data_IF_635602189722
#
_entry.id   IF_635602189722
#
_cell.length_a   1.000
_cell.length_b   1.000
_cell.length_c   1.000
_cell.angle_alpha   90.00
_cell.angle_beta   90.00
_cell.angle_gamma   90.00
#
_symmetry.space_group_name_H-M   'P 1'
#
loop_
_entity.id
_entity.type
_entity.pdbx_description
1 polymer ?
#
# COMPACT_ATOMS: atom_id res chain seq x y z
N UNK A 1 25.58 2.90 37.57
CA UNK A 1 24.31 3.58 37.21
C UNK A 1 23.22 4.03 35.96
N UNK A 2 22.31 3.60 36.10
CA UNK A 2 21.37 3.77 34.93
C UNK A 2 21.93 4.56 33.57
N UNK A 3 22.25 3.88 32.78
CA UNK A 3 21.76 4.83 31.53
C UNK A 3 21.22 5.58 30.76
N UNK A 4 21.53 6.86 30.22
CA UNK A 4 20.19 7.56 29.76
C UNK A 4 20.09 6.94 28.48
N UNK A 5 18.37 6.53 28.45
CA UNK A 5 18.47 6.65 26.93
C UNK A 5 17.82 7.63 25.92
N UNK A 6 18.56 7.00 24.59
CA UNK A 6 17.90 8.26 23.25
C UNK A 6 17.63 7.78 22.57
N UNK A 7 16.38 7.86 21.91
CA UNK A 7 16.32 7.29 20.86
C UNK A 7 16.04 8.80 19.56
N UNK A 8 16.55 8.89 18.72
CA UNK A 8 16.68 9.60 17.47
C UNK A 8 16.09 8.64 16.18
N UNK A 9 15.27 9.43 15.67
CA UNK A 9 14.65 9.05 14.99
C UNK A 9 14.74 10.28 13.24
N UNK A 10 15.10 9.42 12.01
CA UNK A 10 15.57 10.39 10.92
C UNK A 10 14.80 10.00 9.49
N UNK A 11 14.19 8.44 9.49
CA UNK A 11 13.68 8.05 8.72
C UNK A 11 12.03 8.84 8.55
N UNK A 12 11.67 9.47 7.33
CA UNK A 12 10.27 10.24 7.44
C UNK A 12 10.55 11.37 8.46
N UNK A 13 11.01 11.81 9.14
CA UNK A 13 11.60 13.03 9.77
C UNK A 13 12.46 13.69 11.37
N UNK A 14 13.31 14.32 11.56
CA UNK A 14 14.00 13.99 12.95
C UNK A 14 12.79 14.20 14.06
N UNK A 15 13.26 13.25 14.97
CA UNK A 15 12.25 13.24 16.43
C UNK A 15 13.58 12.65 17.53
N UNK A 16 13.95 13.30 18.78
CA UNK A 16 14.81 13.02 19.59
C UNK A 16 13.76 12.68 20.95
N UNK A 17 13.83 11.61 21.42
CA UNK A 17 13.38 11.47 22.68
C UNK A 17 14.50 11.10 23.76
N UNK A 18 14.01 11.47 24.87
CA UNK A 18 15.16 11.07 26.21
C UNK A 18 14.09 10.47 27.36
N UNK A 19 14.21 9.00 27.91
CA UNK A 19 13.64 8.14 28.81
C UNK A 19 12.14 8.31 28.14
N UNK A 20 11.61 8.04 26.99
CA UNK A 20 10.46 8.33 26.19
C UNK A 20 9.48 9.70 26.40
N UNK A 21 10.20 10.60 26.60
CA UNK A 21 9.92 11.94 26.19
C UNK A 21 10.40 12.59 25.48
N UNK A 22 9.48 13.24 24.39
CA UNK A 22 9.97 13.83 23.14
C UNK A 22 11.20 15.18 23.34
N UNK A 23 12.03 15.96 22.87
CA UNK A 23 12.84 17.02 23.13
C UNK A 23 12.51 17.51 21.96
N UNK A 24 12.47 18.88 21.91
CA UNK A 24 12.75 20.05 21.20
C UNK A 24 14.22 20.69 20.99
N UNK A 25 14.82 20.71 19.92
CA UNK A 25 16.02 21.11 19.65
C UNK A 25 16.02 22.77 19.71
N UNK A 26 15.24 23.34 20.03
CA UNK A 26 15.20 25.52 19.61
C UNK A 26 14.53 25.41 18.18
N UNK A 27 14.24 26.31 17.86
CA UNK A 27 14.00 26.77 16.09
C UNK A 27 15.11 27.94 15.47
N UNK A 28 15.81 28.26 16.32
CA UNK A 28 17.16 29.36 15.33
C UNK A 28 18.26 28.24 14.92
N UNK A 29 18.42 27.26 15.43
CA UNK A 29 19.48 26.26 14.94
C UNK A 29 19.65 24.94 15.05
N UNK A 30 18.18 24.84 14.89
CA UNK A 30 17.57 23.50 14.89
C UNK A 30 17.99 22.59 13.97
N UNK A 31 18.34 22.93 12.49
CA UNK A 31 18.84 22.40 11.33
C UNK A 31 20.40 22.00 11.89
N UNK A 32 21.57 22.91 12.18
CA UNK A 32 22.75 22.34 12.49
C UNK A 32 23.00 21.28 13.60
N UNK A 33 22.06 21.61 14.63
CA UNK A 33 21.82 20.31 15.80
C UNK A 33 21.28 18.87 15.19
N UNK A 34 20.77 19.09 14.57
CA UNK A 34 20.28 17.90 13.78
C UNK A 34 21.24 17.46 13.06
N UNK A 35 21.82 18.35 12.12
CA UNK A 35 23.14 17.54 11.58
C UNK A 35 24.18 16.85 12.24
N UNK A 36 24.16 17.37 13.37
CA UNK A 36 25.24 17.07 14.49
C UNK A 36 24.79 16.02 14.93
N UNK A 37 24.12 15.89 15.60
CA UNK A 37 23.45 14.37 16.09
C UNK A 37 23.76 13.52 15.43
N UNK A 38 22.72 13.69 14.09
CA UNK A 38 22.65 12.69 13.18
C UNK A 38 23.86 12.59 12.81
N UNK A 39 24.79 13.24 12.46
CA UNK A 39 26.12 12.39 11.70
C UNK A 39 27.11 11.55 12.33
N UNK A 40 26.91 12.19 13.90
CA UNK A 40 27.63 11.47 15.65
C UNK A 40 26.89 10.35 15.15
N UNK A 41 25.69 9.89 14.86
CA UNK A 41 24.55 8.42 14.77
C UNK A 41 24.45 7.70 13.78
N UNK A 42 25.07 8.44 12.76
CA UNK A 42 25.71 7.31 11.64
C UNK A 42 27.23 7.15 11.74
N UNK A 43 27.77 7.78 12.41
CA UNK A 43 29.02 7.23 12.30
C UNK A 43 29.24 6.63 13.35
N UNK A 44 28.41 5.88 14.34
CA UNK A 44 28.44 4.87 15.05
C UNK A 44 29.37 4.55 16.39
N UNK A 45 30.35 4.16 16.85
CA UNK A 45 31.04 3.98 17.67
C UNK A 45 32.54 4.34 17.02
N UNK A 46 32.46 4.49 15.76
CA UNK A 46 33.92 5.12 14.83
C UNK A 46 33.75 6.63 15.05
N UNK A 47 33.14 7.00 15.60
CA UNK A 47 32.76 8.92 15.63
C UNK A 47 33.25 9.59 14.44
N UNK A 48 32.72 10.89 14.59
CA UNK A 48 33.08 11.73 13.37
C UNK A 48 34.27 12.57 13.73
N UNK A 49 35.88 12.53 12.60
CA UNK A 49 36.23 13.30 12.66
C UNK A 49 35.99 14.74 12.82
N UNK A 50 36.57 15.90 13.07
CA UNK A 50 36.69 17.01 13.52
C UNK A 50 36.46 17.80 12.37
N UNK A 51 37.08 17.78 11.12
CA UNK A 51 36.97 18.06 9.54
C UNK A 51 35.96 18.03 9.00
N UNK A 52 35.79 16.79 9.06
CA UNK A 52 34.40 16.12 8.41
C UNK A 52 32.88 16.62 8.71
N UNK A 53 33.07 16.75 10.05
CA UNK A 53 31.91 17.36 10.57
C UNK A 53 31.77 19.06 10.17
N UNK A 54 32.93 19.84 10.01
CA UNK A 54 33.03 20.75 9.59
C UNK A 54 32.40 21.08 8.07
N UNK A 55 33.14 20.03 7.26
CA UNK A 55 32.66 19.86 6.03
C UNK A 55 31.15 19.90 5.84
N UNK A 56 30.83 18.83 6.36
CA UNK A 56 29.31 18.59 6.58
C UNK A 56 28.32 19.60 6.67
N UNK A 57 28.41 20.33 7.60
CA UNK A 57 27.47 21.28 8.25
C UNK A 57 27.78 22.96 8.48
N UNK A 58 29.02 22.82 7.46
CA UNK A 58 29.38 24.40 7.24
C UNK A 58 29.97 24.18 5.57
N UNK A 59 29.29 23.58 4.60
CA UNK A 59 29.84 23.43 3.19
C UNK A 59 29.34 24.63 2.32
N UNK A 60 27.77 25.21 3.31
CA UNK A 60 27.28 26.34 1.99
C UNK A 60 28.41 27.18 2.49
N UNK A 61 28.72 27.67 3.63
CA UNK A 61 29.37 29.04 4.44
C UNK A 61 30.84 28.85 3.97
N UNK A 62 30.74 28.21 2.76
CA UNK A 62 32.48 28.92 1.87
C UNK A 62 33.16 29.88 2.32
N UNK A 63 32.51 31.29 2.13
CA UNK A 63 33.22 32.31 2.30
C UNK A 63 34.02 32.46 3.71
N UNK A 64 33.96 31.73 4.73
CA UNK A 64 34.85 32.45 6.05
C UNK A 64 35.91 31.23 6.31
N UNK A 65 37.07 30.52 5.59
CA UNK A 65 37.57 29.46 6.34
C UNK A 65 38.68 30.01 7.31
N UNK A 66 38.49 31.08 7.94
CA UNK A 66 39.42 31.40 9.37
C UNK A 66 39.10 31.45 10.59
N UNK A 67 37.33 30.41 11.06
CA UNK A 67 36.99 30.55 11.70
C UNK A 67 36.23 29.30 12.07
N UNK A 68 36.48 27.66 11.27
CA UNK A 68 35.62 26.96 11.27
C UNK A 68 35.44 26.07 12.37
N UNK A 69 36.78 26.05 13.24
CA UNK A 69 37.34 25.67 14.45
C UNK A 69 36.30 26.19 15.77
N UNK A 70 35.90 27.71 15.50
CA UNK A 70 35.47 28.21 16.99
C UNK A 70 33.96 28.18 16.51
N UNK A 71 33.45 28.35 15.51
CA UNK A 71 31.92 27.81 14.96
C UNK A 71 31.74 26.51 15.32
N UNK A 72 32.34 25.38 15.00
CA UNK A 72 31.89 24.08 15.27
C UNK A 72 31.96 23.75 16.81
N UNK A 73 33.08 24.17 17.50
CA UNK A 73 33.32 24.04 19.48
C UNK A 73 32.28 25.10 20.21
N UNK A 74 31.52 26.23 19.42
CA UNK A 74 30.66 27.16 19.75
C UNK A 74 29.46 25.88 19.53
N UNK A 75 28.94 25.55 18.29
CA UNK A 75 27.65 24.59 17.93
C UNK A 75 27.41 23.51 19.16
N UNK A 76 28.62 22.80 19.26
CA UNK A 76 28.90 21.71 20.10
C UNK A 76 27.96 22.18 21.60
N UNK A 77 28.78 22.95 22.06
CA UNK A 77 28.68 24.14 23.65
C UNK A 77 27.09 24.26 23.26
N UNK A 78 26.66 24.98 22.83
CA UNK A 78 25.87 25.48 22.51
C UNK A 78 24.35 24.34 22.76
N UNK A 79 24.59 23.07 21.65
CA UNK A 79 23.97 22.02 21.59
C UNK A 79 23.67 21.49 23.07
N UNK A 80 25.11 21.22 23.75
CA UNK A 80 24.47 20.47 24.98
C UNK A 80 23.79 21.74 26.16
N UNK A 81 23.88 22.58 25.73
CA UNK A 81 23.46 23.24 26.74
C UNK A 81 21.54 23.47 26.42
N UNK A 82 21.67 23.47 25.16
CA UNK A 82 20.02 23.03 24.45
C UNK A 82 19.99 21.61 25.10
N UNK A 83 20.22 20.93 24.88
CA UNK A 83 19.91 19.00 24.82
C UNK A 83 19.69 19.12 27.05
N UNK A 84 20.62 20.08 27.88
CA UNK A 84 20.46 20.14 29.56
C UNK A 84 19.06 20.12 29.39
N UNK A 85 18.85 21.39 28.45
CA UNK A 85 17.29 22.00 29.38
C UNK A 85 16.28 21.41 28.55
N UNK A 86 16.22 20.50 27.57
CA UNK A 86 15.32 19.81 27.18
C UNK A 86 15.46 18.79 27.95
N UNK A 87 16.32 18.48 28.70
CA UNK A 87 15.87 17.01 29.93
C UNK A 87 17.13 16.15 29.83
N UNK A 88 18.08 16.62 29.01
CA UNK A 88 18.98 15.01 28.92
C UNK A 88 19.83 15.88 30.03
N UNK A 89 20.32 14.87 30.90
CA UNK A 89 21.26 15.26 32.95
C UNK A 89 22.01 15.70 32.05
N UNK A 90 23.16 16.56 32.47
CA UNK A 90 24.53 17.45 32.20
C UNK A 90 24.84 18.00 30.66
N UNK A 91 23.62 17.70 29.73
CA UNK A 91 24.23 17.86 28.39
C UNK A 91 24.83 16.93 27.94
N UNK A 92 24.92 15.50 28.23
CA UNK A 92 25.61 14.48 28.23
C UNK A 92 25.13 13.63 26.90
N UNK A 93 25.26 13.85 25.50
CA UNK A 93 25.06 13.75 24.71
C UNK A 93 26.29 13.42 23.71
N UNK A 94 27.36 13.98 23.70
CA UNK A 94 28.39 14.30 22.86
C UNK A 94 29.75 14.67 23.82
N UNK A 95 30.85 13.29 23.44
CA UNK A 95 31.71 13.25 23.79
C UNK A 95 32.88 13.84 22.56
N UNK A 96 34.06 13.78 22.95
CA UNK A 96 35.39 13.83 22.60
C UNK A 96 36.49 12.68 22.54
N UNK A 97 36.43 11.64 21.84
CA UNK A 97 37.34 10.44 22.00
C UNK A 97 38.64 10.73 20.87
N UNK A 98 39.75 10.46 21.09
CA UNK A 98 40.48 10.52 20.28
C UNK A 98 40.48 11.24 19.10
N UNK A 99 40.22 12.47 19.27
CA UNK A 99 39.92 13.68 18.28
C UNK A 99 38.83 13.20 17.48
N UNK A 100 38.17 12.48 17.82
CA UNK A 100 36.54 12.20 17.25
C UNK A 100 35.64 12.93 18.15
N UNK A 101 34.15 12.95 17.32
CA UNK A 101 33.21 13.34 18.21
C UNK A 101 32.36 11.95 18.22
N UNK A 102 31.88 11.71 19.37
CA UNK A 102 31.27 10.39 19.64
C UNK A 102 30.29 10.44 20.74
N UNK A 103 29.07 9.75 20.70
CA UNK A 103 28.10 9.57 21.58
C UNK A 103 28.90 9.06 22.79
N UNK A 104 28.38 10.03 23.83
CA UNK A 104 29.15 9.76 25.43
C UNK A 104 28.79 8.67 25.95
N UNK A 105 29.33 7.93 26.78
CA UNK A 105 29.57 6.68 27.03
C UNK A 105 28.44 6.44 28.46
N UNK A 106 28.18 7.10 28.72
CA UNK A 106 26.88 7.34 29.62
C UNK A 106 25.48 7.41 28.98
N UNK A 107 25.44 7.42 27.94
CA UNK A 107 23.87 7.25 26.84
C UNK A 107 24.04 6.15 26.36
N UNK A 108 22.71 5.70 26.55
CA UNK A 108 22.59 4.36 25.28
C UNK A 108 21.57 4.85 24.34
N UNK A 109 22.14 5.15 23.33
CA UNK A 109 21.40 5.34 21.65
C UNK A 109 21.49 4.60 20.93
N UNK A 110 20.06 4.57 20.69
CA UNK A 110 19.29 3.70 19.43
C UNK A 110 18.96 4.59 18.78
N UNK A 111 18.92 4.62 17.30
CA UNK A 111 18.55 5.04 16.57
C UNK A 111 18.07 4.39 14.62
N UNK A 112 16.77 5.07 14.80
CA UNK A 112 16.26 4.14 13.83
C UNK A 112 17.23 4.10 12.20
N UNK A 113 17.66 4.77 11.64
CA UNK A 113 18.96 4.45 10.76
C UNK A 113 20.60 3.77 11.15
N UNK A 114 20.72 3.38 12.19
CA UNK A 114 21.83 2.46 12.75
C UNK A 114 20.85 1.06 12.57
N UNK A 115 19.72 0.49 13.59
CA UNK A 115 19.08 -0.21 13.25
C UNK A 115 18.23 -0.65 11.99
N UNK A 116 17.89 0.17 11.00
CA UNK A 116 18.01 -0.60 9.61
C UNK A 116 18.73 -0.72 8.44
N UNK A 117 20.15 0.03 9.21
CA UNK A 117 21.09 -0.43 8.19
C UNK A 117 21.69 -1.72 8.61
N UNK A 118 21.34 -2.27 10.48
CA UNK A 118 21.94 -3.40 10.89
C UNK A 118 21.04 -4.38 10.34
N UNK A 119 19.54 -4.59 10.65
CA UNK A 119 19.02 -5.42 9.82
C UNK A 119 19.13 -5.82 8.35
N UNK A 120 19.14 -4.58 7.53
CA UNK A 120 19.67 -4.73 6.17
C UNK A 120 20.82 -5.68 5.92
N UNK A 121 21.44 -5.21 6.23
CA UNK A 121 23.26 -5.78 6.34
C UNK A 121 23.35 -6.90 6.67
N UNK A 122 22.47 -7.26 8.15
CA UNK A 122 22.66 -9.05 8.47
C UNK A 122 21.54 -10.00 7.68
N UNK A 123 20.76 -8.99 6.90
CA UNK A 123 19.66 -9.98 5.94
C UNK A 123 20.07 -10.01 4.70
N UNK A 124 21.25 -9.02 4.52
CA UNK A 124 21.91 -9.81 3.07
C UNK A 124 22.78 -11.05 3.67
N UNK A 125 23.57 -11.32 4.63
CA UNK A 125 24.56 -12.43 5.10
C UNK A 125 23.57 -13.16 5.28
N UNK A 126 22.60 -13.78 5.52
CA UNK A 126 21.64 -14.80 5.69
C UNK A 126 21.47 -15.64 4.85
N UNK A 127 21.77 -16.86 5.15
CA UNK A 127 21.37 -18.39 4.21
C UNK A 127 20.34 -18.88 4.07
N UNK A 128 19.28 -18.64 5.34
CA UNK A 128 18.11 -19.45 5.38
C UNK A 128 17.05 -17.66 5.42
N UNK A 129 16.20 -18.26 4.14
CA UNK A 129 15.20 -17.32 3.76
C UNK A 129 14.11 -16.52 4.49
N UNK A 130 13.51 -17.85 5.69
CA UNK A 130 12.65 -17.34 6.69
C UNK A 130 13.40 -16.30 7.70
N UNK A 131 14.92 -16.46 7.73
CA UNK A 131 15.65 -15.19 8.49
C UNK A 131 15.65 -14.35 8.21
N UNK A 132 16.13 -14.24 6.50
CA UNK A 132 16.36 -13.10 5.88
C UNK A 132 14.72 -12.59 5.63
N UNK A 133 13.63 -13.16 5.35
CA UNK A 133 12.06 -12.29 5.21
C UNK A 133 12.14 -11.66 6.45
N UNK A 134 12.42 -12.14 7.93
CA UNK A 134 12.22 -11.51 9.30
C UNK A 134 13.35 -10.31 9.50
N UNK A 135 14.30 -10.59 9.24
CA UNK A 135 15.54 -9.06 8.83
C UNK A 135 15.00 -8.22 8.41
N UNK A 136 14.78 -8.36 6.89
CA UNK A 136 14.00 -7.55 5.87
C UNK A 136 12.71 -6.74 6.02
N UNK A 137 12.41 -7.91 6.89
CA UNK A 137 10.61 -6.94 7.50
C UNK A 137 10.65 -5.93 8.36
N UNK A 138 11.86 -6.46 9.32
CA UNK A 138 12.25 -5.14 10.75
C UNK A 138 12.71 -4.06 10.01
N UNK A 139 14.08 -4.27 8.32
CA UNK A 139 14.56 -3.47 7.97
C UNK A 139 13.38 -2.03 7.49
N UNK A 140 12.37 -2.98 6.45
CA UNK A 140 10.81 -2.37 6.31
C UNK A 140 9.96 -1.41 6.96
N UNK A 141 10.06 -2.32 7.97
CA UNK A 141 9.19 -1.53 9.20
C UNK A 141 9.49 0.03 9.88
N UNK A 142 10.87 -0.38 9.87
CA UNK A 142 11.54 1.08 10.72
C UNK A 142 11.39 2.36 9.34
N UNK A 143 11.60 1.82 8.37
CA UNK A 143 11.68 3.27 6.91
C UNK A 143 10.12 3.75 6.81
N UNK A 144 9.79 5.12 7.34
CA UNK A 144 8.78 5.46 7.44
C UNK A 144 8.85 7.22 6.08
N UNK A 145 9.75 7.01 5.48
CA UNK A 145 10.21 8.22 4.59
C UNK A 145 11.57 8.17 4.46
N UNK A 146 11.92 9.70 3.50
CA UNK A 146 12.73 10.44 3.35
C UNK A 146 13.92 10.40 4.30
N UNK A 147 15.46 10.35 4.09
CA UNK A 147 16.06 10.49 5.41
C UNK A 147 15.90 11.96 5.41
N UNK A 148 15.82 12.58 6.48
CA UNK A 148 16.12 14.10 6.78
C UNK A 148 15.01 14.93 5.97
N UNK A 149 13.51 14.62 5.53
CA UNK A 149 13.09 15.42 4.65
C UNK A 149 13.38 16.73 4.55
N UNK A 150 13.24 17.42 5.54
CA UNK A 150 13.25 18.49 6.38
C UNK A 150 14.57 19.66 5.55
N UNK A 151 15.72 18.75 5.50
CA UNK A 151 17.29 19.35 5.16
C UNK A 151 17.80 18.37 3.88
N UNK A 152 16.77 18.02 2.93
CA UNK A 152 17.29 17.37 1.77
C UNK A 152 18.29 18.51 0.66
N UNK A 153 17.78 19.95 0.88
CA UNK A 153 18.47 20.76 0.55
C UNK A 153 20.42 20.35 0.29
N UNK A 154 20.65 19.64 1.39
CA UNK A 154 21.87 19.54 2.04
C UNK A 154 22.47 18.04 1.11
N UNK A 155 23.63 18.49 0.33
CA UNK A 155 24.36 17.69 -0.43
C UNK A 155 24.60 16.13 0.48
N UNK A 156 25.01 15.86 1.54
CA UNK A 156 25.31 14.57 2.70
C UNK A 156 23.51 14.38 3.11
N UNK A 157 23.24 14.51 3.09
CA UNK A 157 21.66 14.65 3.47
C UNK A 157 21.02 13.83 2.09
N UNK A 158 21.07 14.49 1.06
CA UNK A 158 20.17 13.81 -0.40
C UNK A 158 21.09 12.89 -0.53
N UNK A 159 22.28 12.48 -0.89
CA UNK A 159 23.38 11.47 -0.89
C UNK A 159 22.81 10.68 0.00
N UNK A 160 22.63 10.52 1.21
CA UNK A 160 22.14 9.50 1.88
C UNK A 160 20.95 9.48 2.05
N UNK A 161 19.85 10.19 1.69
CA UNK A 161 18.68 10.03 1.65
C UNK A 161 18.46 8.65 0.28
N UNK A 162 19.04 9.00 -0.82
CA UNK A 162 19.28 8.25 -1.99
C UNK A 162 19.35 6.39 -1.43
N UNK A 163 20.85 6.53 -0.69
CA UNK A 163 21.32 5.34 -0.34
C UNK A 163 19.87 4.16 0.52
N UNK A 164 19.29 4.96 1.17
CA UNK A 164 18.37 4.70 2.07
C UNK A 164 17.30 4.17 1.61
N UNK A 165 16.95 4.95 0.86
CA UNK A 165 15.87 4.36 -0.80
C UNK A 165 16.03 3.66 -1.34
N UNK A 166 17.28 3.29 -1.60
CA UNK A 166 17.82 2.18 -2.43
C UNK A 166 17.83 0.60 -1.65
N UNK A 167 18.46 1.08 -0.34
CA UNK A 167 18.23 -0.13 0.65
C UNK A 167 16.71 -0.94 0.79
N UNK A 168 15.80 0.89 1.20
CA UNK A 168 13.87 0.35 0.95
C UNK A 168 13.61 -0.39 0.20
N UNK A 169 13.65 -0.16 -1.08
CA UNK A 169 13.88 -0.58 -2.40
C UNK A 169 13.72 -2.26 -2.20
N UNK A 170 15.00 -2.51 -2.32
CA UNK A 170 15.30 -3.84 -2.26
C UNK A 170 14.88 -4.55 -0.86
N UNK A 171 14.37 -3.66 0.03
CA UNK A 171 13.50 -4.90 0.75
C UNK A 171 11.74 -4.97 0.43
N UNK A 172 11.50 -3.97 -0.19
CA UNK A 172 10.15 -3.83 -0.96
C UNK A 172 9.99 -5.42 -1.41
N UNK A 173 11.05 -5.45 -2.85
CA UNK A 173 11.54 -6.55 -3.67
C UNK A 173 11.36 -7.22 -3.38
N UNK A 174 12.35 -7.98 -2.17
CA UNK A 174 12.82 -9.39 -1.45
C UNK A 174 11.30 -10.19 -0.96
N UNK A 175 10.76 -8.70 -0.03
CA UNK A 175 9.47 -9.29 0.59
C UNK A 175 8.75 -9.74 -0.09
N UNK A 176 8.29 -8.82 -1.40
CA UNK A 176 7.05 -9.20 -2.28
C UNK A 176 7.04 -10.09 -2.84
N UNK A 177 8.53 -10.41 -3.59
CA UNK A 177 9.16 -11.69 -4.25
C UNK A 177 8.60 -12.84 -3.17
N UNK A 178 9.14 -13.07 -1.97
CA UNK A 178 9.13 -14.10 -1.24
C UNK A 178 7.70 -14.18 -1.03
N UNK A 179 6.71 -13.28 -0.57
CA UNK A 179 5.37 -12.98 -0.28
C UNK A 179 4.39 -13.89 -1.09
N UNK A 180 4.87 -13.65 -2.41
CA UNK A 180 4.95 -13.77 -3.91
C UNK A 180 4.88 -15.64 -3.98
N UNK A 181 6.03 -16.16 -3.73
CA UNK A 181 6.73 -17.42 -4.05
C UNK A 181 5.79 -18.17 -2.62
N UNK A 182 5.42 -17.79 -1.82
CA UNK A 182 4.61 -18.59 -0.87
C UNK A 182 3.40 -18.24 -0.73
N UNK A 183 2.33 -17.95 -1.43
CA UNK A 183 1.25 -17.24 -1.69
C UNK A 183 0.67 -16.85 -0.79
N UNK A 184 1.16 -16.30 -0.26
CA UNK A 184 0.97 -15.26 1.07
C UNK A 184 0.65 -13.68 0.28
N UNK A 185 -0.58 -13.59 -0.42
CA UNK A 185 -0.61 -12.26 -1.12
C UNK A 185 -1.32 -11.09 -0.19
N UNK A 186 -1.95 -11.21 0.64
CA UNK A 186 -2.36 -10.29 1.39
C UNK A 186 -1.14 -9.90 2.42
N UNK A 187 0.10 -10.34 2.61
CA UNK A 187 1.28 -9.44 2.56
C UNK A 187 1.77 -8.91 1.92
N UNK A 188 2.06 -9.29 0.80
CA UNK A 188 2.30 -9.02 -0.90
C UNK A 188 1.80 -7.84 -0.82
N UNK A 189 0.14 -7.72 -1.25
CA UNK A 189 -0.39 -6.16 -0.85
C UNK A 189 -0.26 -5.10 -0.14
N UNK A 190 -0.14 -5.64 1.34
CA UNK A 190 0.51 -4.97 2.39
C UNK A 190 1.60 -5.05 2.30
N UNK A 191 2.47 -4.52 1.74
CA UNK A 191 4.31 -4.26 1.74
C UNK A 191 3.83 -3.19 0.75
N UNK A 192 3.27 -3.47 -1.03
CA UNK A 192 3.27 -2.44 -1.96
C UNK A 192 2.38 -1.60 -1.55
N UNK A 193 1.15 -1.31 -0.86
CA UNK A 193 0.68 -0.75 -0.09
C UNK A 193 1.43 0.45 0.37
N UNK A 194 1.77 -0.11 1.77
CA UNK A 194 2.67 0.82 2.35
C UNK A 194 4.00 1.63 2.05
N UNK A 195 4.52 1.08 0.74
CA UNK A 195 5.58 1.48 0.02
C UNK A 195 4.76 2.65 -1.04
N UNK A 196 4.13 2.79 -1.72
CA UNK A 196 3.09 3.79 -2.19
C UNK A 196 2.94 4.90 -1.29
N UNK A 197 2.49 4.25 -0.07
CA UNK A 197 2.08 5.62 0.86
C UNK A 197 3.44 6.85 1.34
N UNK A 198 4.37 5.88 1.11
CA UNK A 198 5.25 6.78 1.59
C UNK A 198 6.08 7.28 -0.06
N UNK A 199 6.12 6.94 -0.90
CA UNK A 199 6.26 7.19 -2.36
C UNK A 199 5.17 6.93 -3.54
N UNK A 200 4.55 7.86 -4.13
CA UNK A 200 3.50 7.63 -5.09
C UNK A 200 4.15 7.46 -6.16
N UNK A 201 5.47 8.13 -6.72
CA UNK A 201 5.61 8.17 -8.13
C UNK A 201 6.43 6.81 -8.18
N UNK A 202 6.52 5.63 -7.61
CA UNK A 202 7.80 4.56 -7.80
C UNK A 202 6.57 3.71 -8.22
N UNK A 203 5.56 3.61 -8.57
CA UNK A 203 4.69 2.89 -8.81
C UNK A 203 4.68 1.39 -8.61
N UNK A 204 4.79 1.03 -6.80
CA UNK A 204 4.42 0.37 -6.04
C UNK A 204 2.86 -0.17 -6.39
N UNK A 205 2.20 0.57 -6.36
CA UNK A 205 0.31 0.32 -6.63
C UNK A 205 0.29 -0.79 -8.19
N UNK A 206 1.21 -0.77 -9.04
CA UNK A 206 1.21 -1.66 -10.15
C UNK A 206 1.86 -3.19 -9.27
N UNK A 207 2.33 -3.34 -8.56
CA UNK A 207 2.09 -4.73 -7.42
C UNK A 207 1.20 -4.94 -6.49
N UNK A 208 1.12 -3.69 -5.98
CA UNK A 208 -0.53 -3.98 -5.45
C UNK A 208 -1.88 -4.49 -6.08
N UNK A 209 -1.57 -4.28 -7.04
CA UNK A 209 -2.94 -4.71 -8.18
C UNK A 209 -2.33 -5.94 -8.53
N UNK A 210 -1.00 -6.12 -8.39
CA UNK A 210 -0.98 -7.56 -8.97
C UNK A 210 -1.10 -8.47 -7.53
N UNK A 211 -1.08 -8.26 -6.60
CA UNK A 211 -1.72 -8.87 -5.70
C UNK A 211 -2.44 -8.75 -5.25
N UNK A 212 -3.56 -7.80 -5.60
CA UNK A 212 -5.13 -8.41 -5.68
C UNK A 212 -5.91 -9.13 -6.40
N UNK A 213 -5.17 -8.96 -7.80
CA UNK A 213 -5.82 -10.06 -8.89
C UNK A 213 -5.35 -11.62 -8.00
N UNK A 214 -4.08 -11.86 -7.40
CA UNK A 214 -4.09 -13.24 -7.30
C UNK A 214 -4.94 -13.59 -5.79
N UNK A 215 -5.56 -12.31 -5.35
CA UNK A 215 -6.40 -12.44 -3.96
C UNK A 215 -8.15 -12.45 -4.86
N UNK A 216 -7.88 -12.29 -6.07
CA UNK A 216 -9.31 -12.55 -7.17
C UNK A 216 -10.25 -11.75 -6.26
N UNK A 217 -9.67 -10.17 -5.79
CA UNK A 217 -10.47 -9.22 -5.43
C UNK A 217 -10.44 -8.15 -7.01
N UNK A 218 -11.20 -8.73 -7.81
CA UNK A 218 -10.83 -7.54 -8.87
C UNK A 218 -11.56 -6.14 -8.37
N UNK A 219 -12.23 -5.88 -7.48
CA UNK A 219 -12.91 -4.51 -7.46
C UNK A 219 -12.07 -3.73 -6.77
N UNK A 220 -10.84 -3.96 -5.63
CA UNK A 220 -10.03 -3.54 -5.21
C UNK A 220 -8.61 -2.96 -6.10
N UNK A 221 -8.54 -3.98 -7.08
CA UNK A 221 -7.64 -4.09 -8.03
C UNK A 221 -8.02 -2.83 -9.40
N UNK A 222 -9.07 -2.92 -9.50
CA UNK A 222 -10.08 -1.83 -10.60
C UNK A 222 -10.16 -0.44 -9.78
N UNK A 223 -10.28 -0.30 -8.76
CA UNK A 223 -10.42 0.68 -7.96
C UNK A 223 -9.02 1.45 -7.73
N UNK A 224 -8.22 0.56 -7.44
CA UNK A 224 -6.70 1.23 -7.34
C UNK A 224 -5.98 2.00 -8.64
N UNK A 225 -6.59 1.20 -9.44
CA UNK A 225 -6.15 1.39 -11.09
C UNK A 225 -7.26 2.75 -11.60
N UNK A 226 -8.50 3.06 -11.33
CA UNK A 226 -8.64 4.20 -11.85
C UNK A 226 -8.23 4.98 -10.70
N UNK A 227 -8.11 5.11 -9.39
CA UNK A 227 -7.45 6.22 -8.52
C UNK A 227 -6.37 6.22 -9.22
N UNK A 228 -4.82 5.59 -9.40
CA UNK A 228 -3.86 5.85 -10.07
C UNK A 228 -3.92 6.82 -11.62
N UNK A 229 -5.06 6.35 -12.36
CA UNK A 229 -5.35 7.20 -13.68
C UNK A 229 -5.40 8.63 -13.34
N UNK A 230 -6.63 8.66 -12.40
CA UNK A 230 -7.08 9.72 -11.94
C UNK A 230 -5.70 10.86 -11.27
N UNK A 231 -5.13 10.09 -10.44
CA UNK A 231 -3.59 10.71 -10.46
C UNK A 231 -2.88 11.29 -11.39
N UNK A 232 -2.72 10.68 -12.29
CA UNK A 232 -1.88 10.73 -13.73
C UNK A 232 -2.54 12.00 -14.00
N UNK A 233 -4.04 11.88 -14.78
CA UNK A 233 -4.23 13.10 -15.20
C UNK A 233 -4.56 14.63 -14.60
N UNK A 234 -4.74 13.98 -13.05
CA UNK A 234 -5.14 15.76 -12.64
C UNK A 234 -4.39 16.26 -11.77
N UNK A 235 -3.09 15.48 -11.06
CA UNK A 235 -1.94 15.95 -10.33
C UNK A 235 -1.04 16.12 -11.15
N UNK A 236 -0.37 15.15 -12.25
CA UNK A 236 0.02 15.12 -12.89
C UNK A 236 0.48 15.86 -14.67
N UNK A 237 -0.71 15.84 -14.66
CA UNK A 237 -0.99 16.25 -16.47
C UNK A 237 -0.75 15.50 -17.24
N UNK A 238 -0.42 14.37 -17.00
CA UNK A 238 0.06 12.68 -18.19
C UNK A 238 -0.88 11.94 -18.36
N UNK A 239 -0.65 10.83 -19.37
CA UNK A 239 -1.30 9.77 -19.39
C UNK A 239 -0.82 8.77 -18.20
N UNK A 240 -1.46 7.21 -18.65
CA UNK A 240 -0.77 6.26 -17.74
C UNK A 240 0.46 5.45 -18.37
N UNK A 241 1.51 5.29 -17.22
CA UNK A 241 2.72 4.81 -18.40
C UNK A 241 2.19 3.59 -18.76
N UNK A 242 3.41 3.07 -19.54
CA UNK A 242 3.02 1.59 -20.33
C UNK A 242 2.93 0.92 -19.09
N UNK A 243 3.75 0.48 -17.98
CA UNK A 243 3.46 -0.43 -16.97
C UNK A 243 2.16 -0.25 -16.42
N UNK A 244 1.23 0.62 -16.07
CA UNK A 244 -0.08 0.74 -15.79
C UNK A 244 -1.17 0.46 -16.88
N UNK A 245 -0.72 0.81 -17.97
CA UNK A 245 -1.05 0.40 -19.10
C UNK A 245 -1.32 -1.23 -19.17
N UNK A 246 0.31 -1.93 -19.35
CA UNK A 246 0.08 -3.49 -19.69
C UNK A 246 -0.53 -4.26 -17.94
N UNK A 247 -0.47 -3.36 -16.58
CA UNK A 247 -1.40 -3.54 -15.82
C UNK A 247 -2.79 -4.06 -15.97
N UNK A 248 -3.09 -2.92 -16.74
CA UNK A 248 -4.97 -2.82 -16.74
C UNK A 248 -5.37 -4.26 -17.44
N UNK A 249 -4.32 -4.54 -18.92
CA UNK A 249 -4.22 -5.21 -19.61
C UNK A 249 -4.41 -6.49 -18.86
N UNK A 250 -3.23 -6.88 -18.08
CA UNK A 250 -3.13 -8.38 -17.32
C UNK A 250 -4.38 -8.43 -16.55
N UNK A 251 -5.33 -6.78 -15.90
CA UNK A 251 -6.40 -7.58 -14.78
C UNK A 251 -7.51 -7.87 -16.00
N UNK A 252 -7.24 -7.21 -16.57
CA UNK A 252 -9.00 -7.64 -17.80
C UNK A 252 -8.97 -8.94 -17.86
N UNK A 253 -7.57 -9.44 -18.43
CA UNK A 253 -6.76 -11.08 -18.77
C UNK A 253 -7.29 -11.77 -17.84
N UNK A 254 -6.85 -11.67 -16.95
CA UNK A 254 -7.36 -12.29 -15.38
C UNK A 254 -8.87 -12.54 -14.99
N UNK A 255 -9.36 -11.25 -14.83
CA UNK A 255 -10.53 -11.35 -14.94
C UNK A 255 -11.62 -12.26 -15.61
N UNK A 256 -11.09 -12.49 -16.94
CA UNK A 256 -11.53 -12.86 -18.40
C UNK A 256 -11.68 -14.45 -18.26
N UNK A 257 -10.30 -14.63 -17.56
CA UNK A 257 -9.46 -16.21 -17.78
C UNK A 257 -10.37 -17.07 -16.79
N UNK A 258 -10.65 -15.99 -15.30
CA UNK A 258 -11.78 -16.49 -14.35
C UNK A 258 -13.00 -16.76 -14.63
N UNK A 259 -13.54 -16.06 -15.30
CA UNK A 259 -15.43 -15.96 -16.02
C UNK A 259 -15.01 -17.34 -17.15
N UNK A 260 -13.70 -18.23 -17.55
CA UNK A 260 -13.74 -18.81 -18.26
C UNK A 260 -13.72 -18.52 -20.08
N UNK A 261 -13.66 -17.30 -20.30
CA UNK A 261 -13.83 -16.84 -21.46
C UNK A 261 -12.32 -16.80 -21.72
N UNK A 262 -11.77 -18.15 -22.64
CA UNK A 262 -10.37 -18.41 -23.30
C UNK A 262 -10.40 -17.38 -24.49
N UNK A 263 -10.50 -16.76 -24.99
CA UNK A 263 -9.95 -16.74 -26.00
C UNK A 263 -10.32 -14.87 -26.36
N UNK A 264 -8.92 -14.59 -26.43
CA UNK A 264 -8.57 -12.55 -27.15
C UNK A 264 -7.89 -13.08 -28.46
N UNK A 265 -7.88 -13.85 -29.48
CA UNK A 265 -7.54 -13.84 -30.36
C UNK A 265 -8.61 -13.03 -31.46
N UNK A 266 -9.55 -13.40 -30.91
CA UNK A 266 -10.65 -12.87 -32.42
C UNK A 266 -10.95 -11.74 -32.19
N UNK A 267 -10.60 -10.26 -31.53
CA UNK A 267 -10.96 -9.26 -31.50
C UNK A 267 -10.61 -8.13 -32.27
N UNK A 268 -9.41 -8.94 -33.44
CA UNK A 268 -8.81 -8.08 -34.18
C UNK A 268 -9.13 -7.70 -35.43
N UNK A 269 -10.54 -8.61 -35.94
CA UNK A 269 -11.05 -9.05 -37.14
C UNK A 269 -12.56 -9.13 -37.21
N UNK A 270 -13.21 -9.03 -36.61
CA UNK A 270 -14.69 -9.15 -36.66
C UNK A 270 -15.39 -7.82 -37.01
N UNK A 271 -16.28 -7.69 -38.16
CA UNK A 271 -16.99 -6.56 -38.47
C UNK A 271 -18.19 -6.58 -37.44
N UNK A 272 -18.19 -5.13 -36.88
CA UNK A 272 -19.31 -4.66 -35.76
C UNK A 272 -20.59 -5.24 -35.44
N UNK A 273 -20.53 -5.59 -36.78
CA UNK A 273 -22.62 -6.42 -36.53
C UNK A 273 -21.92 -8.14 -36.16
N UNK A 274 -21.05 -8.76 -35.93
CA UNK A 274 -21.25 -10.14 -35.55
C UNK A 274 -20.77 -10.09 -34.07
N UNK A 275 -20.34 -8.35 -33.38
CA UNK A 275 -20.16 -8.84 -31.84
C UNK A 275 -21.16 -7.85 -31.48
N UNK A 276 -21.94 -7.51 -31.94
CA UNK A 276 -23.43 -6.78 -31.16
C UNK A 276 -24.37 -8.03 -31.41
N UNK A 277 -24.60 -8.93 -31.80
CA UNK A 277 -24.95 -10.28 -32.24
C UNK A 277 -24.94 -11.62 -30.94
N UNK A 278 -25.11 -11.25 -29.75
CA UNK A 278 -25.75 -12.64 -28.82
C UNK A 278 -26.09 -13.65 -29.52
N UNK A 279 -25.30 -14.62 -29.56
CA UNK A 279 -25.97 -16.07 -29.48
C UNK A 279 -27.52 -16.27 -28.52
N UNK A 280 -28.73 -16.60 -29.41
CA UNK A 280 -29.75 -16.97 -27.92
C UNK A 280 -29.68 -17.76 -27.19
N UNK A 281 -28.60 -17.80 -26.12
CA UNK A 281 -28.32 -18.00 -24.74
C UNK A 281 -29.27 -17.16 -24.01
N UNK A 282 -30.41 -18.25 -23.69
CA UNK A 282 -30.97 -17.33 -22.64
C UNK A 282 -30.90 -17.05 -20.91
N UNK A 283 -29.63 -16.97 -21.20
CA UNK A 283 -29.04 -16.84 -19.69
C UNK A 283 -28.72 -15.42 -19.37
N UNK A 284 -28.09 -15.48 -18.20
CA UNK A 284 -27.99 -13.89 -17.58
C UNK A 284 -26.46 -13.17 -18.48
N UNK A 285 -26.16 -12.07 -19.11
CA UNK A 285 -24.91 -11.42 -19.18
C UNK A 285 -23.86 -11.66 -18.12
N UNK A 286 -22.90 -12.27 -18.18
CA UNK A 286 -21.59 -12.37 -17.06
C UNK A 286 -20.58 -11.41 -17.93
N UNK A 287 -20.37 -10.27 -16.95
CA UNK A 287 -19.43 -9.14 -17.57
C UNK A 287 -18.40 -8.72 -16.40
N UNK A 288 -17.68 -8.43 -16.47
CA UNK A 288 -16.72 -7.32 -15.53
C UNK A 288 -17.23 -6.25 -15.11
N UNK A 289 -16.10 -5.88 -13.96
CA UNK A 289 -16.81 -4.83 -12.66
C UNK A 289 -16.72 -3.54 -13.76
N UNK A 290 -16.25 -3.03 -14.34
CA UNK A 290 -16.34 -1.85 -15.37
C UNK A 290 -17.30 -1.54 -16.40
N UNK A 291 -17.30 -2.96 -16.69
CA UNK A 291 -18.92 -3.19 -17.86
C UNK A 291 -19.90 -2.79 -17.00
N UNK A 292 -20.28 -3.73 -15.66
CA UNK A 292 -21.32 -3.72 -14.85
C UNK A 292 -21.28 -2.17 -14.43
N UNK A 293 -20.51 -1.46 -14.06
CA UNK A 293 -20.34 -0.21 -13.68
C UNK A 293 -20.92 0.71 -14.81
N UNK A 294 -20.71 0.54 -16.11
CA UNK A 294 -20.87 2.08 -17.02
C UNK A 294 -22.34 0.96 -17.60
N UNK A 295 -22.78 -0.01 -17.66
CA UNK A 295 -24.19 -0.50 -17.60
C UNK A 295 -25.01 -0.26 -16.65
N UNK A 296 -24.85 -0.29 -15.60
CA UNK A 296 -25.43 0.50 -14.05
C UNK A 296 -25.82 2.20 -14.71
N UNK A 297 -24.59 3.14 -14.72
CA UNK A 297 -24.55 4.38 -15.11
C UNK A 297 -25.76 4.63 -16.22
N UNK A 298 -25.31 4.14 -17.21
CA UNK A 298 -26.57 4.23 -18.46
C UNK A 298 -28.01 4.07 -18.07
N UNK A 299 -28.33 2.81 -17.05
CA UNK A 299 -29.61 2.45 -17.30
C UNK A 299 -30.19 3.36 -15.91
N UNK A 300 -29.06 3.38 -15.02
CA UNK A 300 -29.54 4.56 -13.69
C UNK A 300 -30.27 6.16 -14.29
N UNK A 301 -29.57 6.37 -15.53
CA UNK A 301 -29.57 7.66 -16.55
C UNK A 301 -31.49 7.45 -17.11
N UNK A 302 -31.38 6.25 -17.74
CA UNK A 302 -32.73 6.02 -18.14
C UNK A 302 -33.70 6.06 -17.16
N UNK A 303 -33.76 5.59 -15.55
CA UNK A 303 -34.76 5.69 -14.90
C UNK A 303 -35.43 6.64 -14.94
N UNK A 304 -34.84 7.84 -14.41
CA UNK A 304 -34.87 9.31 -14.22
C UNK A 304 -36.41 9.96 -15.49
N UNK A 305 -35.64 8.96 -17.29
CA UNK A 305 -36.89 9.28 -18.15
C UNK A 305 -37.59 8.25 -18.49
N UNK A 306 -37.73 6.76 -17.62
CA UNK A 306 -39.06 6.41 -18.93
C UNK A 306 -39.33 5.39 -17.88
N UNK A 307 -38.75 5.67 -15.99
CA UNK A 307 -39.28 4.90 -15.04
C UNK A 307 -39.39 2.87 -14.69
N UNK A 308 -38.32 2.97 -15.73
CA UNK A 308 -37.38 1.58 -15.13
C UNK A 308 -36.75 1.54 -13.96
N UNK A 309 -36.98 0.38 -13.27
CA UNK A 309 -36.75 0.28 -12.03
C UNK A 309 -35.22 -0.75 -12.28
N UNK A 310 -34.11 -0.50 -11.82
CA UNK A 310 -33.13 -0.75 -11.57
C UNK A 310 -32.34 -0.82 -10.54
N UNK A 311 -32.03 -2.09 -9.98
CA UNK A 311 -31.56 -2.71 -8.89
C UNK A 311 -30.18 -3.13 -8.80
N UNK A 312 -29.27 -3.06 -7.87
CA UNK A 312 -28.10 -3.72 -7.57
C UNK A 312 -28.70 -4.95 -6.36
N UNK A 313 -28.00 -6.22 -6.32
CA UNK A 313 -27.56 -7.35 -5.65
C UNK A 313 -26.75 -7.97 -5.76
N UNK A 314 -26.09 -7.20 -4.08
CA UNK A 314 -24.81 -7.94 -3.66
C UNK A 314 -24.96 -9.33 -3.22
N UNK A 315 -24.47 -10.12 -3.25
CA UNK A 315 -24.69 -12.18 -2.77
C UNK A 315 -23.19 -12.11 -2.56
N UNK A 316 -23.53 -12.57 -0.97
CA UNK A 316 -22.27 -12.74 -0.41
C UNK A 316 -22.43 -14.51 0.08
N UNK A 317 -21.20 -15.11 -0.32
CA UNK A 317 -21.31 -16.60 0.53
C UNK A 317 -21.12 -16.83 1.57
N UNK A 318 -21.81 -17.35 2.46
CA UNK A 318 -21.44 -17.59 4.15
C UNK A 318 -21.48 -18.93 4.72
N UNK A 319 -21.29 -19.56 5.58
CA UNK A 319 -21.35 -20.77 6.34
C UNK A 319 -22.92 -20.72 6.74
N UNK A 320 -22.97 -21.97 7.54
CA UNK A 320 -24.55 -22.13 8.07
C UNK A 320 -25.08 -21.44 9.07
N UNK A 321 -23.55 -20.35 9.77
CA UNK A 321 -23.95 -19.33 10.72
C UNK A 321 -24.25 -17.67 10.04
N UNK A 322 -23.99 -17.71 8.88
CA UNK A 322 -23.95 -16.23 8.11
C UNK A 322 -22.65 -15.57 8.17
N UNK A 323 -21.91 -16.73 8.25
CA UNK A 323 -20.30 -15.95 8.84
C UNK A 323 -19.38 -15.91 7.35
N UNK A 324 -18.68 -15.07 7.29
CA UNK A 324 -17.54 -15.42 6.50
C UNK A 324 -16.72 -16.67 5.80
N UNK A 325 -16.78 -17.19 5.07
CA UNK A 325 -16.11 -18.59 4.68
C UNK A 325 -14.25 -17.77 4.83
N UNK A 326 -13.84 -18.32 5.46
CA UNK A 326 -12.37 -18.20 5.71
C UNK A 326 -11.50 -19.22 4.77
N UNK A 327 -11.70 -20.37 4.37
CA UNK A 327 -11.24 -21.38 3.85
C UNK A 327 -11.20 -21.40 2.50
N UNK A 328 -10.13 -21.03 1.78
CA UNK A 328 -9.92 -20.50 0.35
C UNK A 328 -10.50 -21.72 -0.57
N UNK A 329 -10.30 -22.72 -0.42
CA UNK A 329 -10.68 -23.83 -1.10
C UNK A 329 -12.65 -24.11 -1.27
N UNK A 330 -12.80 -23.98 0.06
CA UNK A 330 -14.23 -23.98 0.35
C UNK A 330 -14.74 -22.45 -0.06
N UNK A 331 -14.15 -21.26 -0.36
CA UNK A 331 -15.38 -20.21 -0.57
C UNK A 331 -15.11 -20.94 -2.00
N UNK A 332 -14.12 -21.17 -3.05
CA UNK A 332 -14.15 -21.15 -4.38
C UNK A 332 -14.79 -22.17 -5.10
N UNK A 333 -15.21 -23.24 -4.65
CA UNK A 333 -16.11 -24.72 -4.35
C UNK A 333 -17.63 -24.14 -4.50
N UNK A 334 -17.59 -23.32 -3.50
CA UNK A 334 -19.23 -22.17 -3.24
C UNK A 334 -19.78 -21.36 -4.55
N UNK A 335 -18.44 -20.67 -4.52
CA UNK A 335 -18.34 -19.68 -5.58
C UNK A 335 -18.86 -20.00 -7.15
N UNK A 336 -18.38 -21.23 -7.38
CA UNK A 336 -18.41 -21.91 -8.95
C UNK A 336 -19.97 -22.08 -8.56
N UNK A 337 -20.28 -22.95 -7.59
CA UNK A 337 -21.64 -23.62 -7.46
C UNK A 337 -22.75 -22.39 -7.35
N UNK A 338 -22.39 -20.73 -7.27
CA UNK A 338 -23.18 -19.79 -6.71
C UNK A 338 -22.96 -19.33 -8.01
N UNK A 339 -22.15 -19.09 -8.97
CA UNK A 339 -22.16 -19.13 -10.59
C UNK A 339 -23.38 -19.80 -11.09
N UNK A 340 -23.24 -21.16 -10.94
CA UNK A 340 -24.34 -22.02 -11.77
C UNK A 340 -25.71 -21.74 -11.76
N UNK A 341 -25.80 -21.76 -10.06
CA UNK A 341 -27.24 -21.05 -9.81
C UNK A 341 -27.68 -19.87 -10.19
N UNK A 342 -26.70 -18.81 -10.49
CA UNK A 342 -26.56 -17.60 -11.18
C UNK A 342 -27.38 -17.76 -13.07
N UNK A 343 -26.81 -18.23 -13.40
CA UNK A 343 -27.04 -19.00 -14.80
C UNK A 343 -27.94 -19.46 -14.77
N UNK A 344 -28.90 -20.15 -13.93
CA UNK A 344 -30.32 -21.37 -14.02
C UNK A 344 -30.84 -20.29 -13.31
N UNK A 345 -31.04 -19.28 -12.49
CA UNK A 345 -31.97 -18.49 -11.93
C UNK A 345 -31.95 -16.78 -12.61
N UNK A 346 -31.48 -16.44 -13.25
CA UNK A 346 -31.39 -15.28 -13.80
C UNK A 346 -32.00 -15.38 -15.15
N UNK A 347 -32.62 -13.96 -15.49
CA UNK A 347 -33.02 -14.13 -16.80
C UNK A 347 -32.07 -13.56 -18.09
N UNK A 348 -31.99 -13.61 -19.10
CA UNK A 348 -31.38 -12.78 -20.49
C UNK A 348 -30.92 -11.52 -20.03
N UNK A 349 -31.85 -10.44 -19.75
CA UNK A 349 -31.65 -9.60 -19.55
C UNK A 349 -31.05 -8.68 -17.85
N UNK A 350 -30.85 -9.70 -17.26
CA UNK A 350 -30.10 -9.71 -16.32
C UNK A 350 -28.22 -9.73 -16.40
N UNK A 351 -27.36 -8.66 -15.51
CA UNK A 351 -26.30 -8.69 -15.84
C UNK A 351 -25.46 -9.41 -14.42
N UNK A 352 -24.18 -10.03 -14.46
CA UNK A 352 -23.58 -10.29 -13.29
C UNK A 352 -22.14 -10.05 -13.20
N UNK A 353 -21.49 -10.05 -12.38
CA UNK A 353 -20.31 -9.83 -12.43
C UNK A 353 -19.45 -11.12 -10.95
N UNK A 354 -18.54 -11.37 -11.17
CA UNK A 354 -17.43 -11.34 -9.55
C UNK A 354 -17.17 -10.19 -9.10
N UNK A 355 -17.64 -9.79 -7.97
CA UNK A 355 -17.38 -8.78 -7.05
C UNK A 355 -15.95 -8.51 -5.91
N UNK A 356 -16.22 -9.96 -5.46
CA UNK A 356 -14.67 -10.18 -4.78
C UNK A 356 -14.65 -11.58 -4.46
N UNK A 357 -13.80 -12.15 -3.97
CA UNK A 357 -13.42 -13.74 -4.04
C UNK A 357 -15.01 -14.32 -2.67
N UNK A 358 -15.86 -13.79 -2.40
CA UNK A 358 -16.90 -14.12 -1.56
C UNK A 358 -18.36 -13.87 -1.87
N UNK A 359 -17.91 -12.73 -3.49
CA UNK A 359 -19.67 -11.88 -3.69
C UNK A 359 -19.30 -12.21 -5.12
N UNK A 360 -20.91 -12.10 -5.56
CA UNK A 360 -20.75 -11.54 -7.23
C UNK A 360 -22.19 -10.21 -6.97
N UNK A 361 -22.05 -9.56 -7.82
CA UNK A 361 -23.05 -8.27 -8.14
C UNK A 361 -23.70 -8.69 -9.22
N UNK A 362 -24.88 -8.50 -8.78
CA UNK A 362 -25.99 -8.97 -9.84
C UNK A 362 -26.84 -7.61 -10.48
N UNK A 363 -27.34 -7.09 -11.62
CA UNK A 363 -27.75 -5.89 -12.05
C UNK A 363 -29.09 -6.86 -12.62
N UNK A 364 -30.55 -6.51 -11.59
CA UNK A 364 -31.83 -6.97 -11.87
C UNK A 364 -32.02 -5.36 -12.85
N UNK A 365 -33.05 -5.55 -13.97
CA UNK A 365 -33.58 -4.58 -14.79
C UNK A 365 -35.06 -4.91 -15.09
N UNK A 366 -36.03 -4.00 -14.62
CA UNK A 366 -37.32 -3.94 -14.70
C UNK A 366 -38.31 -4.63 -13.42
N UNK A 367 -37.42 -4.96 -12.35
CA UNK A 367 -37.83 -5.12 -10.81
C UNK A 367 -38.25 -4.52 -10.00
N UNK A 368 -38.89 -5.33 -8.85
CA UNK A 368 -39.10 -3.99 -7.64
C UNK A 368 -38.61 -4.82 -6.33
N UNK A 369 -38.25 -3.98 -5.18
CA UNK A 369 -37.78 -4.65 -4.00
C UNK A 369 -38.04 -6.22 -3.31
N UNK A 370 -39.40 -6.30 -3.47
CA UNK A 370 -39.72 -7.94 -3.38
C UNK A 370 -39.61 -8.72 -4.45
N UNK A 371 -39.58 -8.35 -5.98
CA UNK A 371 -38.94 -9.89 -6.67
C UNK A 371 -37.54 -9.73 -6.27
N UNK A 372 -36.74 -8.72 -5.93
CA UNK A 372 -35.12 -8.86 -5.77
C UNK A 372 -35.29 -9.77 -4.30
N UNK A 373 -35.97 -9.55 -3.51
CA UNK A 373 -36.18 -10.78 -2.55
C UNK A 373 -36.34 -12.10 -2.85
N UNK A 374 -37.42 -12.29 -4.16
CA UNK A 374 -37.77 -13.44 -4.72
C UNK A 374 -36.52 -14.23 -5.63
N UNK A 375 -35.66 -13.51 -6.13
CA UNK A 375 -34.44 -13.53 -6.73
C UNK A 375 -33.56 -14.71 -6.14
N UNK A 376 -33.06 -13.93 -4.43
CA UNK A 376 -32.20 -14.12 -3.72
C UNK A 376 -32.66 -15.36 -3.21
N UNK A 377 -34.03 -15.47 -2.90
CA UNK A 377 -34.43 -16.88 -2.39
C UNK A 377 -34.69 -17.73 -3.44
N UNK A 378 -34.34 -17.71 -4.74
CA UNK A 378 -34.21 -19.01 -5.32
C UNK A 378 -32.83 -19.15 -5.77
N UNK A 379 -32.11 -18.08 -6.13
CA UNK A 379 -30.69 -18.38 -5.82
C UNK A 379 -30.09 -19.13 -4.08
N UNK A 380 -30.43 -18.98 -3.23
CA UNK A 380 -30.29 -19.55 -1.77
C UNK A 380 -30.61 -20.72 -1.74
N UNK A 381 -31.92 -21.28 -2.46
CA UNK A 381 -31.99 -22.56 -2.68
C UNK A 381 -31.59 -23.52 -3.78
N UNK A 382 -31.57 -22.68 -5.21
CA UNK A 382 -29.85 -23.57 -5.52
C UNK A 382 -29.36 -23.83 -4.94
N UNK A 383 -28.68 -22.53 -4.77
CA UNK A 383 -27.45 -23.12 -3.46
C UNK A 383 -27.22 -24.07 -2.86
N UNK A 384 -28.20 -24.06 -2.06
CA UNK A 384 -28.38 -25.07 -1.53
C UNK A 384 -28.17 -26.77 -1.77
N UNK A 385 -28.83 -26.54 -2.82
CA UNK A 385 -28.80 -28.24 -4.09
C UNK A 385 -27.65 -28.50 -4.84
N UNK A 386 -27.10 -27.34 -4.69
CA UNK A 386 -25.46 -27.47 -5.67
C UNK A 386 -24.36 -27.85 -4.60
N UNK A 387 -24.58 -26.78 -3.57
CA UNK A 387 -23.33 -26.91 -2.03
C UNK A 387 -23.78 -27.25 -0.96
N UNK A 388 -24.99 -27.92 -0.73
CA UNK A 388 -25.20 -28.59 0.23
C UNK A 388 -25.90 -28.42 0.86
N UNK A 389 -26.96 -28.24 1.87
CA UNK A 389 -28.11 -28.03 2.84
C UNK A 389 -27.51 -26.69 4.10
N UNK A 390 -25.95 -26.66 4.22
CA UNK A 390 -25.72 -25.87 4.96
C UNK A 390 -25.03 -24.56 4.44
N UNK A 391 -24.99 -24.55 2.86
CA UNK A 391 -24.29 -23.38 2.13
C UNK A 391 -25.39 -22.00 2.38
N UNK A 392 -24.83 -21.24 2.50
CA UNK A 392 -26.14 -19.58 2.95
C UNK A 392 -25.24 -18.80 2.20
N UNK A 393 -26.57 -17.91 1.87
CA UNK A 393 -26.21 -17.15 0.84
C UNK A 393 -26.72 -15.43 1.49
N UNK A 394 -26.13 -14.50 2.29
CA UNK A 394 -26.58 -13.25 2.15
C UNK A 394 -26.51 -12.17 1.12
N UNK A 395 -27.47 -11.23 1.12
CA UNK A 395 -27.73 -10.69 0.30
C UNK A 395 -27.75 -9.21 0.76
N UNK A 396 -27.39 -7.98 0.24
CA UNK A 396 -27.80 -6.76 0.60
C UNK A 396 -28.12 -6.06 -0.86
N UNK A 397 -29.62 -5.32 -1.06
CA UNK A 397 -30.43 -4.89 -1.90
C UNK A 397 -29.65 -3.09 -1.89
N UNK A 398 -28.95 -2.81 -2.95
CA UNK A 398 -28.53 -1.35 -3.49
C UNK A 398 -29.56 -0.82 -4.64
N UNK A 399 -30.25 0.41 -4.09
CA UNK A 399 -30.67 1.43 -5.13
C UNK A 399 -30.02 2.89 -5.67
N UNK A 400 -30.69 3.55 -6.38
CA UNK A 400 -29.81 4.42 -6.99
C UNK A 400 -30.13 5.26 -6.01
N UNK A 401 -30.74 5.47 -4.88
CA UNK A 401 -30.64 6.42 -3.97
C UNK A 401 -29.92 6.12 -2.74
N UNK A 402 -29.46 5.00 -2.47
CA UNK A 402 -28.22 4.56 -1.72
C UNK A 402 -26.99 4.77 -1.91
N UNK A 403 -26.85 5.01 -3.36
CA UNK A 403 -25.77 5.45 -4.02
C UNK A 403 -25.35 6.93 -4.40
N UNK A 404 -26.57 7.31 -4.09
CA UNK A 404 -26.58 8.97 -4.18
C UNK A 404 -26.52 9.48 -2.93
N UNK A 405 -26.77 9.51 -1.82
CA UNK A 405 -26.62 9.49 -0.47
C UNK A 405 -25.07 9.15 0.21
N UNK A 406 -24.73 8.29 -0.67
CA UNK A 406 -22.76 8.25 -0.09
C UNK A 406 -21.88 8.62 -0.83
N UNK A 407 -22.60 9.86 -1.43
CA UNK A 407 -21.50 11.14 -2.22
C UNK A 407 -21.75 12.47 -1.93
#
# INVERSE_FOLDING_TARGET
MKKISIRVTTLGGFGIECDGKSLTLGRNKGSKYIQLITRICVAGEEGVLKEDLQEDIYSDDLGVKSNLNNSLNNLVYQFKKVAEKAGIPGGKLIAISDGRYVIDQDVDISSDIIEFEQFFREARKQKSDKKKTELMKQAFDLYKGAFLPELDDLYWISRRAEEYRTMYDECVDYLAAQYKENEEYSEMAYVYHTAADIDKDCEWQVGEIEAYMFLKDYKKAYALYEEMVRYYAEELGVSPTENMQRCYQNLQDSAFSDLGISDQDDYMDHPIGGELVEEEDNKPYECLFPEMSASYHILSRNMERHGLTVFLLLLTIADYEGKEIRQEEKAERRMESLKVAINETLRHGDAFCRYSRTQYLVLLTGTGVEECMLVHRRLQDRLKELAGPRASLNYRIISYKDIADER
#
